data_IF_193382576144
#
_entry.id   IF_193382576144
#
_cell.length_a   1.000
_cell.length_b   1.000
_cell.length_c   1.000
_cell.angle_alpha   90.00
_cell.angle_beta   90.00
_cell.angle_gamma   90.00
#
_symmetry.space_group_name_H-M   'P 1'
#
loop_
_entity.id
_entity.type
_entity.pdbx_description
1 polymer ?
#
# COMPACT_ATOMS: atom_id res chain seq x y z
N UNK A 1 18.81 -27.37 -54.72
CA UNK A 1 17.91 -27.16 -54.13
C UNK A 1 17.61 -28.19 -52.61
N UNK A 2 18.13 -27.00 -51.51
CA UNK A 2 18.13 -28.12 -50.27
C UNK A 2 18.15 -26.82 -49.09
N UNK A 3 16.96 -26.32 -48.70
CA UNK A 3 16.23 -25.60 -47.84
C UNK A 3 16.97 -25.31 -46.54
N UNK A 4 17.33 -24.19 -46.14
CA UNK A 4 17.59 -22.90 -45.31
C UNK A 4 15.77 -23.18 -44.13
N UNK A 5 16.64 -24.19 -42.63
CA UNK A 5 15.85 -23.82 -41.72
C UNK A 5 15.78 -22.90 -40.90
N UNK A 6 14.74 -21.61 -41.26
CA UNK A 6 14.81 -20.59 -40.32
C UNK A 6 14.22 -21.16 -38.80
N UNK A 7 15.27 -20.67 -38.49
CA UNK A 7 14.32 -20.86 -36.70
C UNK A 7 13.80 -19.29 -36.18
N UNK A 8 12.00 -19.39 -36.04
CA UNK A 8 11.34 -18.68 -35.62
C UNK A 8 11.79 -18.30 -33.56
N UNK A 9 12.51 -17.45 -33.56
CA UNK A 9 12.64 -17.16 -32.32
C UNK A 9 11.38 -16.65 -31.94
N UNK A 10 10.66 -17.29 -31.16
CA UNK A 10 9.71 -16.71 -30.49
C UNK A 10 9.94 -15.56 -29.37
N UNK A 11 9.80 -14.13 -29.48
CA UNK A 11 9.66 -12.93 -28.74
C UNK A 11 9.03 -13.09 -27.87
N UNK A 12 8.67 -13.94 -26.37
CA UNK A 12 7.42 -13.34 -25.80
C UNK A 12 8.10 -11.91 -25.21
N UNK A 13 7.02 -11.40 -25.53
CA UNK A 13 6.97 -10.25 -24.70
C UNK A 13 6.06 -10.36 -23.48
N UNK A 14 7.52 -10.52 -22.33
CA UNK A 14 7.10 -10.27 -21.37
C UNK A 14 6.23 -8.67 -20.80
N UNK A 15 5.15 -8.82 -20.54
CA UNK A 15 3.86 -7.94 -20.55
C UNK A 15 4.35 -7.66 -19.16
N UNK A 16 4.93 -6.37 -18.86
CA UNK A 16 5.26 -5.48 -17.60
C UNK A 16 3.85 -5.59 -17.00
N UNK A 17 3.78 -5.72 -15.85
CA UNK A 17 2.90 -5.53 -14.69
C UNK A 17 2.51 -4.64 -14.61
N UNK A 18 1.34 -4.30 -15.35
CA UNK A 18 0.49 -2.43 -15.17
C UNK A 18 0.19 -2.67 -14.01
N UNK A 19 0.82 -1.32 -13.20
CA UNK A 19 0.66 -0.80 -12.26
C UNK A 19 -0.99 -0.87 -11.78
N UNK A 20 -1.00 -1.20 -10.18
CA UNK A 20 -2.06 -1.43 -9.40
C UNK A 20 -2.42 -0.49 -8.48
N UNK A 21 -2.65 0.31 -8.72
CA UNK A 21 -3.22 1.52 -7.86
C UNK A 21 -2.62 2.22 -6.85
N UNK A 22 -3.70 3.38 -6.16
CA UNK A 22 -2.85 4.39 -5.15
C UNK A 22 -3.24 5.39 -4.44
N UNK A 23 -3.18 5.21 -3.69
CA UNK A 23 -3.80 5.68 -2.20
C UNK A 23 -3.87 7.72 -2.49
N UNK A 24 -5.04 8.51 -3.17
CA UNK A 24 -5.07 9.82 -3.29
C UNK A 24 -5.55 10.36 -2.11
N UNK A 25 -6.36 10.16 -1.38
CA UNK A 25 -6.84 10.42 -0.48
C UNK A 25 -6.68 9.84 0.95
N UNK A 26 -6.26 10.87 2.12
CA UNK A 26 -4.91 11.85 2.26
C UNK A 26 -4.22 11.23 1.11
N UNK A 27 -3.08 12.62 0.73
CA UNK A 27 -2.12 12.02 -0.69
C UNK A 27 -0.88 11.25 -0.38
N UNK A 28 -0.74 9.90 -0.49
CA UNK A 28 0.53 9.06 -0.30
C UNK A 28 1.50 10.14 -0.47
N UNK A 29 2.76 9.45 0.13
CA UNK A 29 4.12 10.07 0.27
C UNK A 29 4.34 9.61 -1.58
N UNK A 30 4.79 8.75 -2.03
CA UNK A 30 4.54 8.47 -3.25
C UNK A 30 3.76 9.57 -4.48
N UNK A 31 2.48 9.35 -3.81
CA UNK A 31 1.51 10.22 -4.65
C UNK A 31 2.16 12.01 -4.66
N UNK A 32 2.31 12.30 -3.34
CA UNK A 32 3.23 13.82 -3.33
C UNK A 32 4.39 13.53 -4.25
N UNK A 33 5.37 13.01 -4.37
CA UNK A 33 6.33 13.08 -4.83
C UNK A 33 6.09 13.15 -6.47
N UNK A 34 4.93 12.48 -7.40
CA UNK A 34 4.74 12.49 -8.67
C UNK A 34 3.95 13.92 -8.86
N UNK A 35 3.50 14.54 -7.73
CA UNK A 35 2.67 16.01 -7.29
C UNK A 35 3.53 17.43 -7.49
N UNK A 36 5.48 16.83 -6.75
CA UNK A 36 6.20 17.58 -6.59
C UNK A 36 5.99 18.85 -5.47
N UNK A 37 5.45 17.72 -4.46
CA UNK A 37 5.32 18.59 -3.02
C UNK A 37 6.06 17.89 -2.22
N UNK A 38 6.29 16.59 -2.64
CA UNK A 38 7.97 16.45 -1.43
C UNK A 38 9.17 16.30 -2.71
N UNK A 39 9.80 17.66 -2.11
CA UNK A 39 11.07 18.01 -2.80
C UNK A 39 12.17 16.51 -2.95
N UNK A 40 12.77 16.68 -3.64
CA UNK A 40 13.89 15.84 -4.05
C UNK A 40 13.51 14.29 -4.17
N UNK A 41 12.15 14.38 -4.55
CA UNK A 41 11.75 13.18 -4.66
C UNK A 41 11.19 12.45 -6.49
N UNK A 42 12.52 12.38 -6.96
CA UNK A 42 12.28 11.87 -8.59
C UNK A 42 11.49 11.00 -8.91
N UNK A 43 9.97 10.61 -9.26
CA UNK A 43 9.38 9.27 -9.01
C UNK A 43 8.65 9.44 -10.26
N UNK A 44 8.32 8.93 -10.77
CA UNK A 44 7.35 9.21 -12.08
C UNK A 44 6.22 8.88 -11.47
N UNK A 45 5.44 9.08 -12.38
CA UNK A 45 3.80 9.04 -11.83
C UNK A 45 3.19 7.80 -12.37
N UNK A 46 3.77 6.91 -12.82
CA UNK A 46 3.21 5.18 -12.98
C UNK A 46 3.84 4.33 -11.75
N UNK A 47 4.90 4.88 -11.29
CA UNK A 47 5.20 4.02 -9.95
C UNK A 47 4.63 4.14 -8.69
N UNK A 48 3.42 5.58 -8.67
CA UNK A 48 2.56 5.45 -7.44
C UNK A 48 1.09 4.44 -7.40
N UNK A 49 1.43 3.78 -8.62
CA UNK A 49 0.51 2.47 -8.94
C UNK A 49 1.13 1.51 -8.58
N UNK A 50 2.35 1.44 -8.74
CA UNK A 50 3.09 0.12 -8.98
C UNK A 50 3.44 0.05 -7.27
N UNK A 51 3.25 0.13 -6.28
CA UNK A 51 4.20 -0.15 -5.11
C UNK A 51 3.54 -1.58 -4.08
N UNK A 52 4.41 -2.58 -5.25
CA UNK A 52 3.66 -3.80 -4.87
C UNK A 52 4.61 -4.83 -4.23
N UNK A 53 4.08 -5.51 -3.35
CA UNK A 53 5.34 -6.55 -2.62
C UNK A 53 4.23 -7.59 -1.85
N UNK A 54 5.48 -8.21 -1.23
CA UNK A 54 4.39 -9.93 -0.57
C UNK A 54 2.85 -9.55 0.62
N UNK A 55 2.17 -9.79 0.40
CA UNK A 55 1.39 -9.52 1.43
C UNK A 55 1.43 -9.84 2.87
N UNK A 56 0.18 -9.52 4.04
CA UNK A 56 0.54 -9.74 5.58
C UNK A 56 1.27 -9.28 5.82
N UNK A 57 1.23 -8.03 5.88
CA UNK A 57 2.54 -7.35 6.84
C UNK A 57 1.44 -7.04 8.20
N UNK A 58 2.16 -7.36 9.03
CA UNK A 58 3.57 -7.23 9.40
C UNK A 58 4.28 -8.37 9.83
N UNK A 59 3.91 -9.62 9.07
CA UNK A 59 4.77 -10.82 8.50
C UNK A 59 6.19 -10.76 8.11
N UNK A 60 7.00 -11.72 8.07
CA UNK A 60 8.03 -11.58 7.61
C UNK A 60 8.32 -12.36 6.67
N UNK A 61 7.89 -14.02 6.79
CA UNK A 61 7.69 -15.31 6.39
C UNK A 61 6.97 -15.15 4.97
N UNK A 62 7.23 -15.71 3.97
CA UNK A 62 6.36 -16.02 2.60
C UNK A 62 5.90 -17.32 2.90
N UNK A 63 4.74 -17.54 2.17
CA UNK A 63 4.11 -19.28 2.03
C UNK A 63 3.24 -19.36 3.24
N UNK A 64 2.79 -18.11 3.87
CA UNK A 64 1.53 -18.08 4.90
C UNK A 64 0.48 -18.20 4.39
N UNK A 65 -0.42 -18.69 4.95
CA UNK A 65 -1.84 -18.91 4.08
C UNK A 65 -3.06 -17.75 5.10
N UNK A 66 -3.78 -17.05 4.26
CA UNK A 66 -4.92 -16.05 4.60
C UNK A 66 -5.75 -16.60 5.85
N UNK A 67 -5.80 -16.40 7.10
CA UNK A 67 -6.36 -16.87 7.97
C UNK A 67 -7.90 -16.73 8.23
N UNK A 68 -8.75 -15.77 7.07
CA UNK A 68 -9.72 -15.71 7.10
C UNK A 68 -10.16 -16.54 5.84
N UNK A 69 -9.73 -16.06 4.96
CA UNK A 69 -9.66 -16.95 3.36
C UNK A 69 -8.84 -17.89 3.10
N UNK A 70 -8.65 -19.30 3.85
CA UNK A 70 -7.49 -20.24 3.79
C UNK A 70 -7.33 -20.73 1.62
N UNK A 71 -8.11 -20.47 1.22
CA UNK A 71 -7.93 -20.98 0.04
C UNK A 71 -7.49 -19.59 -0.79
N UNK A 72 -6.87 -18.09 -0.35
CA UNK A 72 -6.69 -17.46 -1.49
C UNK A 72 -5.12 -18.02 -1.28
N UNK A 73 -4.60 -17.06 -1.95
CA UNK A 73 -2.83 -17.26 -2.76
C UNK A 73 -2.16 -16.90 -1.57
N UNK A 74 -1.23 -18.25 -1.05
CA UNK A 74 -0.29 -17.66 0.09
C UNK A 74 0.61 -16.56 -0.33
N UNK A 75 1.30 -15.82 0.79
CA UNK A 75 2.04 -14.65 0.67
C UNK A 75 2.80 -14.89 -0.16
N UNK A 76 4.07 -13.76 -0.98
CA UNK A 76 5.02 -14.34 -1.16
C UNK A 76 6.11 -13.15 0.22
N UNK A 77 7.04 -13.42 0.58
CA UNK A 77 7.88 -12.35 1.81
C UNK A 77 7.79 -11.14 1.69
N UNK A 78 7.10 -10.30 2.92
CA UNK A 78 6.86 -9.16 3.03
C UNK A 78 7.75 -7.67 2.77
N UNK A 79 7.68 -6.73 2.39
CA UNK A 79 8.89 -5.76 2.39
C UNK A 79 9.55 -5.80 3.90
N UNK A 80 11.17 -5.67 3.75
CA UNK A 80 11.44 -5.79 5.26
C UNK A 80 11.80 -4.87 5.94
N UNK A 81 12.25 -4.51 6.72
CA UNK A 81 12.62 -3.26 7.57
C UNK A 81 13.02 -2.80 6.80
N UNK A 82 13.36 -0.90 7.11
CA UNK A 82 13.87 -0.11 6.36
C UNK A 82 13.60 0.12 4.95
N UNK A 83 12.63 -0.36 4.21
CA UNK A 83 11.97 -0.71 2.95
C UNK A 83 10.53 -0.83 2.57
N UNK A 84 9.73 -0.54 3.86
CA UNK A 84 8.12 -0.71 3.71
C UNK A 84 7.84 0.47 3.33
N UNK A 85 8.26 1.68 2.54
CA UNK A 85 8.30 3.10 1.53
C UNK A 85 8.27 2.62 0.09
N UNK A 86 9.68 2.03 0.20
CA UNK A 86 10.09 1.66 -1.43
C UNK A 86 9.25 0.35 -1.87
N UNK A 87 8.29 -0.01 -1.12
CA UNK A 87 8.19 -1.76 -1.32
C UNK A 87 7.15 -1.46 -3.00
N UNK A 88 8.30 -1.92 -4.07
CA UNK A 88 8.44 -2.04 -5.31
C UNK A 88 8.70 -3.14 -5.76
N UNK A 89 8.57 -4.13 -5.97
CA UNK A 89 9.13 -5.21 -7.37
C UNK A 89 8.99 -4.64 -8.88
N UNK A 90 8.51 -3.99 -9.09
CA UNK A 90 8.74 -2.87 -10.35
C UNK A 90 10.12 -1.63 -10.60
N UNK A 91 10.47 -2.11 -9.88
CA UNK A 91 12.04 -1.22 -9.74
C UNK A 91 12.05 -0.36 -8.33
N UNK A 92 13.54 -0.34 -8.32
CA UNK A 92 14.10 0.28 -6.99
C UNK A 92 13.30 1.66 -6.58
N UNK A 93 12.92 2.80 -5.62
CA UNK A 93 12.38 3.48 -5.20
C UNK A 93 13.03 3.88 -4.00
N UNK A 94 14.02 3.89 -3.73
CA UNK A 94 15.02 3.94 -2.32
C UNK A 94 14.47 5.31 -1.61
N UNK A 95 14.52 6.14 -2.80
CA UNK A 95 13.87 7.48 -1.99
C UNK A 95 13.49 7.45 -1.07
N UNK A 96 12.38 7.14 -1.30
CA UNK A 96 11.14 6.85 -0.15
C UNK A 96 11.13 5.99 1.23
N UNK A 97 12.54 5.37 1.66
CA UNK A 97 13.04 5.22 3.04
C UNK A 97 13.58 6.08 3.69
N UNK A 98 13.81 6.99 2.88
CA UNK A 98 14.38 8.22 3.54
C UNK A 98 13.55 8.53 5.12
N UNK A 99 14.06 8.92 6.16
CA UNK A 99 13.47 9.20 7.28
C UNK A 99 14.18 10.06 7.74
N UNK A 100 13.31 11.33 8.41
CA UNK A 100 13.68 11.86 9.28
C UNK A 100 12.72 13.18 9.73
N UNK A 101 12.44 13.76 10.71
CA UNK A 101 11.20 14.59 10.96
C UNK A 101 10.80 15.62 9.85
N UNK A 102 11.94 16.02 9.23
CA UNK A 102 11.57 17.14 7.76
C UNK A 102 11.52 16.85 6.75
N UNK A 103 11.31 15.30 6.28
CA UNK A 103 12.26 14.73 4.70
C UNK A 103 10.68 15.10 4.80
N UNK A 104 9.59 14.57 4.67
CA UNK A 104 8.24 14.65 4.19
C UNK A 104 7.16 15.63 4.58
N UNK A 105 6.43 15.96 3.52
CA UNK A 105 5.25 16.90 3.28
C UNK A 105 4.48 16.28 4.47
N UNK A 106 3.76 16.77 5.00
CA UNK A 106 2.53 15.77 6.28
C UNK A 106 1.31 16.28 5.96
N UNK A 107 0.80 16.09 5.82
CA UNK A 107 -1.02 16.15 5.31
C UNK A 107 -1.86 16.24 7.07
N UNK A 108 -2.43 17.38 7.68
CA UNK A 108 -2.85 17.65 8.47
C UNK A 108 -4.13 16.83 9.24
N UNK A 109 -4.33 16.09 10.05
CA UNK A 109 -5.29 14.92 10.22
C UNK A 109 -5.77 15.25 11.74
N UNK A 110 -7.25 15.28 11.83
CA UNK A 110 -7.41 15.10 13.54
C UNK A 110 -7.35 14.11 14.34
N UNK A 111 -7.19 14.35 15.31
CA UNK A 111 -6.87 13.26 16.47
C UNK A 111 -8.06 12.58 16.80
N UNK A 112 -8.64 10.96 16.61
CA UNK A 112 -9.97 10.58 16.87
C UNK A 112 -11.35 11.05 16.04
N UNK A 113 -10.80 11.61 14.64
CA UNK A 113 -11.83 11.70 13.65
C UNK A 113 -11.95 10.84 12.71
N UNK A 114 -13.19 10.99 12.42
CA UNK A 114 -13.62 10.16 11.03
C UNK A 114 -12.66 10.71 9.91
N UNK A 115 -11.82 9.75 8.92
CA UNK A 115 -10.69 10.03 8.21
C UNK A 115 -11.46 8.95 6.86
N UNK A 116 -11.43 9.61 5.66
CA UNK A 116 -11.79 9.20 4.08
C UNK A 116 -10.48 8.28 3.54
N UNK A 117 -10.00 7.31 3.09
CA UNK A 117 -8.68 6.90 2.76
C UNK A 117 -9.42 6.64 1.45
N UNK A 118 -9.52 7.40 0.42
CA UNK A 118 -9.66 6.95 -1.27
C UNK A 118 -8.40 6.14 -1.97
N UNK A 119 -9.18 5.22 -2.91
CA UNK A 119 -8.05 4.79 -3.67
C UNK A 119 -8.30 4.83 -5.01
N UNK A 120 -7.57 4.96 -5.91
CA UNK A 120 -7.70 4.97 -6.90
C UNK A 120 -6.74 3.68 -7.84
N UNK A 121 -7.56 3.60 -8.88
CA UNK A 121 -6.88 2.40 -9.64
C UNK A 121 -6.47 2.35 -11.11
N UNK A 122 -5.46 1.80 -11.58
CA UNK A 122 -4.89 1.55 -12.86
C UNK A 122 -5.36 0.14 -13.27
N UNK A 123 -5.52 -0.82 -12.57
CA UNK A 123 -5.94 -2.04 -12.61
C UNK A 123 -6.85 -2.68 -11.48
N UNK A 124 -7.89 -3.18 -11.38
CA UNK A 124 -8.40 -4.05 -10.54
C UNK A 124 -8.64 -5.16 -10.20
N UNK A 125 -7.57 -5.83 -8.99
CA UNK A 125 -7.74 -6.84 -8.41
C UNK A 125 -8.71 -7.37 -7.79
N UNK A 126 -8.97 -8.83 -7.52
CA UNK A 126 -10.09 -9.28 -6.41
C UNK A 126 -8.71 -9.06 -5.19
N UNK A 127 -9.85 -8.82 -4.30
CA UNK A 127 -9.45 -7.88 -3.19
C UNK A 127 -9.76 -9.00 -2.04
N UNK A 128 -8.45 -9.12 -0.85
CA UNK A 128 -9.10 -9.35 -0.06
C UNK A 128 -9.37 -8.57 1.10
N UNK A 129 -8.62 -7.61 0.97
CA UNK A 129 -8.94 -6.62 2.65
C UNK A 129 -7.74 -5.19 2.06
N UNK A 130 -8.37 -3.94 2.78
CA UNK A 130 -7.28 -3.44 2.94
C UNK A 130 -7.24 -2.99 4.79
N UNK A 131 -5.98 -3.09 4.81
CA UNK A 131 -5.47 -2.85 6.49
C UNK A 131 -4.86 -1.12 6.14
N UNK A 132 -5.28 -0.73 7.31
CA UNK A 132 -4.15 0.71 7.95
C UNK A 132 -3.58 0.37 9.34
N UNK A 133 -2.46 0.71 9.31
CA UNK A 133 -1.41 0.67 10.18
C UNK A 133 -1.30 1.58 10.70
N UNK A 134 -0.83 3.13 12.06
CA UNK A 134 -0.18 3.57 12.09
C UNK A 134 0.92 3.50 13.27
N UNK A 135 1.56 3.82 13.06
CA UNK A 135 3.08 4.22 14.13
C UNK A 135 2.85 4.47 15.55
N UNK A 136 3.38 4.13 17.00
CA UNK A 136 3.07 3.95 17.84
C UNK A 136 3.23 5.49 18.24
N UNK A 137 2.76 5.88 19.51
CA UNK A 137 2.93 7.05 19.88
C UNK A 137 4.13 7.35 20.46
N UNK A 138 5.22 6.37 21.17
CA UNK A 138 6.63 6.30 20.57
C UNK A 138 7.92 6.12 20.20
N UNK A 139 6.93 6.01 18.52
CA UNK A 139 7.90 5.49 17.44
C UNK A 139 9.28 6.93 17.48
N UNK A 140 10.03 6.67 16.58
CA UNK A 140 11.51 7.36 16.03
C UNK A 140 11.32 7.85 14.78
N UNK A 141 10.84 9.31 14.91
CA UNK A 141 10.42 9.52 13.34
C UNK A 141 12.25 10.17 12.52
N UNK A 142 12.81 10.02 13.31
CA UNK A 142 14.39 9.84 12.37
C UNK A 142 14.76 8.76 11.91
N UNK A 143 13.82 7.46 12.31
CA UNK A 143 14.70 5.98 11.58
C UNK A 143 13.46 5.53 10.72
N UNK A 144 14.39 4.84 9.71
CA UNK A 144 13.46 4.28 8.85
C UNK A 144 12.19 3.35 9.02
N UNK A 145 11.57 3.20 8.53
CA UNK A 145 10.10 2.54 9.05
C UNK A 145 10.22 1.34 9.05
N UNK A 146 10.00 0.73 10.46
CA UNK A 146 10.24 -0.41 10.59
C UNK A 146 9.10 -0.94 11.04
N UNK A 147 8.91 -2.42 11.59
CA UNK A 147 7.48 -2.86 11.92
C UNK A 147 7.43 -2.78 13.30
N UNK A 148 8.36 -2.77 14.73
CA UNK A 148 8.75 -2.05 15.60
C UNK A 148 8.71 -0.79 15.70
N UNK A 149 8.07 -0.08 14.35
CA UNK A 149 7.84 1.57 14.96
C UNK A 149 5.99 1.72 14.61
N UNK A 150 5.67 0.42 14.12
CA UNK A 150 4.02 0.39 13.78
C UNK A 150 2.89 -0.19 15.27
N UNK A 151 1.80 0.25 15.25
CA UNK A 151 1.15 -0.81 15.82
C UNK A 151 1.31 -2.37 15.26
N UNK A 152 0.95 -3.11 16.12
CA UNK A 152 1.18 -4.17 15.25
C UNK A 152 -0.41 -4.88 14.87
N UNK A 153 -1.70 -4.30 15.29
CA UNK A 153 -2.71 -4.34 14.78
C UNK A 153 -2.75 -2.93 13.83
N UNK A 154 -3.41 -3.50 12.62
CA UNK A 154 -4.62 -2.54 11.51
C UNK A 154 -5.66 -1.72 13.15
N UNK A 155 -5.49 -0.14 12.61
CA UNK A 155 -6.88 0.35 13.30
C UNK A 155 -7.80 0.13 12.49
N UNK A 156 -7.90 -0.13 11.13
CA UNK A 156 -8.89 -0.18 10.83
C UNK A 156 -8.67 -1.86 9.49
N UNK A 157 -10.05 -2.43 9.08
CA UNK A 157 -9.58 -3.21 8.45
C UNK A 157 -10.75 -3.31 7.50
N UNK A 158 -10.88 -3.33 6.33
CA UNK A 158 -11.77 -2.96 6.01
C UNK A 158 -11.94 -4.70 4.81
N UNK A 159 -12.80 -5.69 4.99
CA UNK A 159 -12.56 -6.87 4.71
C UNK A 159 -13.77 -7.50 3.57
N UNK A 160 -13.50 -7.87 2.76
CA UNK A 160 -14.03 -8.57 1.22
C UNK A 160 -14.64 -10.12 1.94
N UNK A 161 -16.06 -10.48 2.52
CA UNK A 161 -16.13 -12.11 2.78
C UNK A 161 -15.90 -12.90 2.03
N UNK A 162 -16.42 -12.68 0.18
CA UNK A 162 -16.74 -13.53 -0.06
C UNK A 162 -15.67 -14.33 -0.55
N UNK A 163 -15.68 -16.11 -0.70
CA UNK A 163 -14.66 -16.86 -0.78
C UNK A 163 -15.57 -18.48 -1.61
N UNK A 164 -14.55 -19.04 -2.10
CA UNK A 164 -13.27 -19.11 -2.30
C UNK A 164 -13.13 -17.51 -3.71
N UNK A 165 -11.95 -17.35 -3.82
CA UNK A 165 -11.71 -15.91 -5.03
C UNK A 165 -11.93 -16.38 -6.18
N UNK A 166 -12.07 -17.83 -6.59
CA UNK A 166 -12.45 -18.33 -7.94
C UNK A 166 -14.29 -18.49 -8.02
N UNK A 167 -15.10 -18.14 -7.07
CA UNK A 167 -16.24 -18.28 -7.27
C UNK A 167 -16.87 -16.81 -7.90
N UNK A 168 -17.04 -17.11 -8.82
CA UNK A 168 -17.80 -15.42 -9.97
C UNK A 168 -18.66 -14.61 -8.91
N UNK A 169 -19.36 -15.60 -7.60
CA UNK A 169 -20.26 -14.23 -6.75
C UNK A 169 -19.42 -14.14 -5.73
N UNK A 170 -18.12 -14.23 -5.72
CA UNK A 170 -17.39 -13.96 -3.98
C UNK A 170 -17.05 -12.44 -4.32
N UNK A 171 -17.83 -11.89 -5.24
CA UNK A 171 -18.14 -10.20 -5.46
C UNK A 171 -16.56 -9.66 -4.10
N UNK A 172 -15.16 -10.08 -4.85
CA UNK A 172 -14.60 -9.63 -4.85
C UNK A 172 -13.37 -8.33 -5.16
N UNK A 173 -14.46 -8.19 -6.69
CA UNK A 173 -13.64 -6.80 -7.21
C UNK A 173 -13.96 -5.63 -6.92
N UNK A 174 -13.34 -4.50 -5.90
CA UNK A 174 -13.43 -3.45 -5.75
C UNK A 174 -14.31 -2.19 -6.64
N UNK A 175 -15.27 -1.36 -5.87
CA UNK A 175 -15.74 -0.07 -6.56
C UNK A 175 -14.42 0.91 -7.30
N UNK A 176 -14.96 1.21 -8.15
CA UNK A 176 -13.87 2.40 -8.66
C UNK A 176 -14.41 3.81 -8.77
N UNK A 177 -13.46 4.73 -7.88
CA UNK A 177 -12.68 4.59 -6.87
C UNK A 177 -13.44 4.43 -5.44
N UNK A 178 -12.41 3.17 -4.73
CA UNK A 178 -12.98 2.81 -3.78
C UNK A 178 -12.85 3.96 -2.25
N UNK A 179 -13.22 4.27 -1.39
CA UNK A 179 -13.65 5.07 -0.67
C UNK A 179 -13.88 4.41 0.52
N UNK A 180 -12.65 4.65 1.60
CA UNK A 180 -12.99 3.47 3.45
C UNK A 180 -12.67 4.72 3.66
N UNK A 181 -14.20 4.58 5.02
CA UNK A 181 -14.16 5.68 6.01
C UNK A 181 -13.44 4.62 7.40
N UNK A 182 -12.71 5.44 7.84
CA UNK A 182 -12.05 4.77 8.90
C UNK A 182 -11.84 6.44 10.27
N UNK A 183 -11.79 5.56 11.53
CA UNK A 183 -11.76 6.80 12.49
C UNK A 183 -10.34 6.37 13.21
N UNK A 184 -9.26 7.44 13.53
CA UNK A 184 -8.29 7.51 13.32
C UNK A 184 -7.81 7.12 14.78
N UNK A 185 -7.24 6.87 14.75
CA UNK A 185 -6.23 6.60 16.33
C UNK A 185 -6.20 8.15 17.45
N UNK A 186 -6.41 8.07 18.38
CA UNK A 186 -5.58 9.32 19.15
C UNK A 186 -4.16 9.51 19.40
N UNK A 187 -3.49 10.00 18.63
CA UNK A 187 -2.27 10.62 18.36
C UNK A 187 -1.90 12.13 18.29
N UNK A 188 -0.72 12.94 18.39
CA UNK A 188 -0.70 13.95 18.25
C UNK A 188 0.82 13.77 17.76
N UNK A 189 1.13 15.29 16.86
CA UNK A 189 2.52 15.07 15.86
C UNK A 189 2.45 14.48 14.78
N UNK A 190 3.70 14.04 14.05
CA UNK A 190 4.10 13.78 13.08
C UNK A 190 4.01 11.68 13.75
N UNK A 191 3.34 11.45 12.59
CA UNK A 191 2.85 9.93 12.65
C UNK A 191 3.11 9.62 11.15
N UNK A 192 3.11 8.23 10.76
CA UNK A 192 3.28 7.73 9.92
C UNK A 192 1.71 6.72 9.29
N UNK A 193 1.16 7.18 8.68
CA UNK A 193 -0.09 6.08 8.45
C UNK A 193 0.54 4.70 7.39
N UNK A 194 0.40 3.54 7.58
CA UNK A 194 0.83 2.51 6.68
C UNK A 194 -0.92 2.01 6.21
N UNK A 195 -0.74 2.03 4.87
CA UNK A 195 -2.36 1.27 3.85
C UNK A 195 -1.90 0.57 3.24
N UNK A 196 -2.16 -1.15 3.61
CA UNK A 196 -1.87 -2.34 2.71
C UNK A 196 -3.17 -2.77 1.77
N UNK A 197 -3.27 -3.01 0.85
CA UNK A 197 -4.31 -3.32 0.17
C UNK A 197 -3.40 -4.88 -0.36
N UNK A 198 -4.44 -6.18 0.20
CA UNK A 198 -4.03 -7.24 0.14
C UNK A 198 -4.71 -8.16 -1.03
N UNK A 199 -4.36 -8.75 -2.25
CA UNK A 199 -4.98 -9.55 -3.03
C UNK A 199 -5.25 -10.43 -3.14
N UNK A 200 -6.38 -11.76 -3.24
CA UNK A 200 -6.82 -12.64 -2.93
C UNK A 200 -6.21 -13.70 -3.73
N UNK A 201 -5.81 -13.30 -4.54
CA UNK A 201 -5.83 -14.35 -5.91
C UNK A 201 -4.20 -14.28 -6.51
N UNK A 202 -3.49 -13.39 -5.83
CA UNK A 202 -2.05 -13.56 -5.90
C UNK A 202 -0.95 -13.37 -4.60
N UNK A 203 -0.02 -13.51 -3.97
CA UNK A 203 1.01 -13.58 -3.44
C UNK A 203 1.24 -11.62 -2.55
N UNK A 204 0.79 -11.20 -3.34
CA UNK A 204 0.94 -9.49 -3.49
C UNK A 204 0.50 -8.44 -2.84
N UNK A 205 0.45 -7.53 -2.77
CA UNK A 205 -0.25 -6.18 -1.90
C UNK A 205 0.49 -5.09 -2.41
N UNK A 206 -0.51 -3.95 -2.24
CA UNK A 206 -0.14 -2.76 -2.45
C UNK A 206 0.26 -1.85 -1.51
N UNK A 207 1.13 -1.32 -0.96
CA UNK A 207 1.69 -0.57 0.05
C UNK A 207 1.65 1.55 -0.72
N UNK A 208 0.91 1.64 0.58
CA UNK A 208 0.76 3.29 0.59
C UNK A 208 1.42 4.11 2.00
N UNK A 209 2.29 4.89 1.92
CA UNK A 209 2.72 5.15 2.99
C UNK A 209 2.35 6.99 3.60
N UNK A 210 1.49 7.17 3.92
CA UNK A 210 0.67 8.93 3.98
C UNK A 210 1.69 9.52 5.40
N UNK A 211 2.42 10.05 4.96
CA UNK A 211 2.87 11.40 6.45
C UNK A 211 1.60 12.56 7.01
N UNK A 212 1.23 12.31 8.22
CA UNK A 212 0.44 13.24 8.43
C UNK A 212 0.96 14.21 9.86
N UNK A 213 0.60 15.05 10.41
CA UNK A 213 0.38 15.78 11.43
C UNK A 213 -1.11 15.82 12.07
N UNK A 214 -0.97 14.84 13.26
CA UNK A 214 -2.24 14.70 13.81
C UNK A 214 -1.99 16.01 15.00
N UNK A 215 -3.35 16.53 14.54
CA UNK A 215 -4.27 17.81 15.23
C UNK A 215 -4.84 17.71 16.09
N UNK A 216 -5.20 18.41 17.25
CA UNK A 216 -6.34 17.89 18.21
C UNK A 216 -7.55 18.99 17.54
N UNK A 217 -8.99 18.16 17.14
CA UNK A 217 -9.60 18.96 16.72
C UNK A 217 -11.29 18.55 17.58
N UNK A 218 -12.01 19.91 17.74
CA UNK A 218 -13.54 19.64 18.17
C UNK A 218 -14.20 18.82 16.74
N UNK A 219 -13.71 19.01 15.95
CA UNK A 219 -14.97 18.21 14.76
C UNK A 219 -14.78 16.63 14.72
N UNK A 220 -16.02 16.09 14.21
CA UNK A 220 -15.79 14.26 13.86
C UNK A 220 -15.47 14.14 13.13
N UNK A 221 -15.12 15.01 11.68
CA UNK A 221 -14.55 14.49 10.82
C UNK A 221 -12.94 15.45 10.11
N UNK A 222 -11.96 14.82 10.09
CA UNK A 222 -11.11 15.30 9.53
C UNK A 222 -10.74 15.83 7.78
N UNK A 223 -9.90 16.66 7.38
CA UNK A 223 -10.22 17.31 6.11
C UNK A 223 -10.01 16.59 4.87
N UNK A 224 -9.77 15.32 4.90
CA UNK A 224 -10.29 14.17 3.61
C UNK A 224 -11.48 13.25 3.75
#
# INVERSE_FOLDING_TARGET
MLHALAGAALFTAMAGAHAHGRLTEPPSRIVLCTLGQNPNCPVDAWHANAMENGKFFPATQSGLSDSFAPADAKNAAPPKDGEIASSSTNGPVPVLDEQSPSRWQKIPLRSGALQNFKWEFSAVHKTRRWNYFITRADWNPSAKLTRAQFEPTPFCTIQNPGQPYWNPNANLVPQQPTVHQCRLPVRTGYHVILAVWEVADTAMGFYQVVDATFTNGDTTRSPF
#
